data_IF_422320228634
#
_entry.id   IF_422320228634
#
_cell.length_a   1.000
_cell.length_b   1.000
_cell.length_c   1.000
_cell.angle_alpha   90.00
_cell.angle_beta   90.00
_cell.angle_gamma   90.00
#
_symmetry.space_group_name_H-M   'P 1'
#
loop_
_entity.id
_entity.type
_entity.pdbx_description
1 polymer ?
#
# COMPACT_ATOMS: atom_id res chain seq x y z
N UNK A 1 8.75 -12.58 18.42
CA UNK A 1 7.66 -11.84 19.51
C UNK A 1 6.84 -10.85 18.66
N UNK A 2 6.69 -10.93 17.05
CA UNK A 2 6.16 -9.90 16.37
C UNK A 2 4.25 -10.48 16.22
N UNK A 3 4.61 -11.82 16.19
CA UNK A 3 3.59 -12.88 15.31
C UNK A 3 2.35 -12.38 16.71
N UNK A 4 2.49 -12.48 17.95
CA UNK A 4 1.31 -12.34 18.92
C UNK A 4 1.02 -11.26 18.91
N UNK A 5 1.42 -9.82 18.47
CA UNK A 5 0.74 -8.83 18.42
C UNK A 5 -0.09 -8.69 17.43
N UNK A 6 0.10 -9.31 16.23
CA UNK A 6 -0.93 -8.80 15.27
C UNK A 6 -2.34 -9.94 15.45
N UNK A 7 -1.68 -11.45 16.27
CA UNK A 7 -2.78 -12.02 16.57
C UNK A 7 -4.04 -11.33 17.32
N UNK A 8 -3.21 -10.33 18.72
CA UNK A 8 -4.39 -10.08 19.47
C UNK A 8 -4.96 -9.35 18.90
N UNK A 9 -4.40 -7.91 17.68
CA UNK A 9 -5.43 -7.20 17.08
C UNK A 9 -6.66 -7.67 16.04
N UNK A 10 -6.24 -9.44 15.43
CA UNK A 10 -7.23 -9.82 14.55
C UNK A 10 -8.25 -10.45 15.75
N UNK A 11 -8.22 -11.03 16.80
CA UNK A 11 -9.69 -10.88 17.98
C UNK A 11 -10.39 -10.02 18.17
N UNK A 12 -10.22 -8.98 18.13
CA UNK A 12 -11.18 -7.14 18.07
C UNK A 12 -12.30 -7.39 17.35
N UNK A 13 -13.41 -7.11 17.58
CA UNK A 13 -15.15 -7.35 17.34
C UNK A 13 -15.32 -6.05 16.66
N UNK A 14 -16.19 -6.03 16.25
CA UNK A 14 -17.07 -4.85 15.33
C UNK A 14 -18.14 -4.31 16.22
N UNK A 15 -18.89 -3.44 16.37
CA UNK A 15 -20.02 -2.92 17.75
C UNK A 15 -18.94 -2.58 19.01
N UNK A 16 -19.98 -2.49 19.82
CA UNK A 16 -19.80 -1.86 20.99
C UNK A 16 -19.65 -3.48 22.05
N UNK A 17 -19.09 -3.63 23.36
CA UNK A 17 -18.78 -4.53 23.36
C UNK A 17 -19.80 -6.09 24.16
N UNK A 18 -21.07 -5.06 24.37
CA UNK A 18 -22.10 -6.00 24.90
C UNK A 18 -22.75 -6.15 23.82
N UNK A 19 -22.56 -5.95 22.62
CA UNK A 19 -23.09 -6.03 21.24
C UNK A 19 -22.46 -6.71 19.85
N UNK A 20 -21.54 -7.58 20.18
CA UNK A 20 -20.54 -7.70 19.50
C UNK A 20 -21.35 -8.07 17.64
N UNK A 21 -20.86 -7.81 16.90
CA UNK A 21 -21.58 -8.17 15.36
C UNK A 21 -20.85 -8.95 14.83
N UNK A 22 -19.39 -8.96 14.02
CA UNK A 22 -18.62 -9.63 13.49
C UNK A 22 -16.79 -9.58 14.51
N UNK A 23 -16.11 -9.99 13.55
CA UNK A 23 -14.98 -9.93 13.81
C UNK A 23 -14.77 -8.90 13.17
N UNK A 24 -13.39 -7.60 13.98
CA UNK A 24 -12.97 -6.37 12.91
C UNK A 24 -11.79 -6.64 12.22
N UNK A 25 -12.31 -7.77 11.26
CA UNK A 25 -11.57 -7.53 10.10
C UNK A 25 -11.05 -6.72 9.37
N UNK A 26 -10.07 -7.23 8.08
CA UNK A 26 -10.17 -6.37 7.01
C UNK A 26 -10.81 -4.76 7.00
N UNK A 27 -10.48 -3.79 7.36
CA UNK A 27 -10.81 -2.34 7.62
C UNK A 27 -9.52 -1.89 7.01
N UNK A 28 -9.75 -1.51 5.74
CA UNK A 28 -8.77 -0.91 5.20
C UNK A 28 -9.66 -0.34 3.81
N UNK A 29 -9.08 0.99 3.65
CA UNK A 29 -9.74 1.42 2.66
C UNK A 29 -8.87 0.91 1.39
N UNK A 30 -9.58 0.31 0.12
CA UNK A 30 -9.20 -0.24 -1.14
C UNK A 30 -7.93 1.28 -1.76
N UNK A 31 -7.12 0.64 -2.50
CA UNK A 31 -6.39 2.03 -2.63
C UNK A 31 -7.03 2.68 -3.91
N UNK A 32 -6.80 3.96 -4.08
CA UNK A 32 -7.52 5.33 -5.06
C UNK A 32 -6.59 5.41 -6.24
N UNK A 33 -6.99 5.66 -7.52
CA UNK A 33 -6.05 6.37 -7.76
C UNK A 33 -5.71 7.53 -7.90
N UNK A 34 -3.83 8.15 -8.26
CA UNK A 34 -3.72 8.89 -7.73
C UNK A 34 -3.70 10.17 -8.38
N UNK A 35 -4.56 9.81 -9.85
CA UNK A 35 -5.19 11.69 -10.20
C UNK A 35 -3.80 12.21 -10.85
N UNK A 36 -2.95 11.59 -11.45
CA UNK A 36 -1.65 12.94 -11.42
C UNK A 36 -1.22 14.01 -10.08
N UNK A 37 -1.23 13.45 -9.23
CA UNK A 37 -0.91 14.47 -7.92
C UNK A 37 0.96 13.50 -8.04
N UNK A 38 1.68 14.53 -7.09
CA UNK A 38 2.97 13.99 -7.10
C UNK A 38 3.11 13.15 -5.68
N UNK A 39 3.87 12.34 -5.77
CA UNK A 39 4.27 11.84 -4.49
C UNK A 39 5.68 12.07 -4.54
N UNK A 40 5.91 12.79 -3.40
CA UNK A 40 7.55 13.12 -2.40
C UNK A 40 7.61 11.88 -2.02
N UNK A 41 8.96 11.79 -1.10
CA UNK A 41 9.50 11.05 -0.43
C UNK A 41 10.81 11.53 0.51
N UNK A 42 11.31 11.30 1.69
CA UNK A 42 12.18 12.06 2.09
C UNK A 42 13.33 11.12 2.09
N UNK A 43 13.00 9.99 1.79
CA UNK A 43 13.90 8.67 0.94
C UNK A 43 14.92 8.96 0.17
N UNK A 44 16.21 9.17 0.12
CA UNK A 44 16.66 9.18 -1.13
C UNK A 44 16.75 7.47 -1.69
N UNK A 45 16.47 7.86 -3.20
CA UNK A 45 16.85 6.65 -3.67
C UNK A 45 17.95 6.45 -4.68
N UNK A 46 18.65 7.38 -4.84
CA UNK A 46 19.81 7.43 -5.40
C UNK A 46 20.74 6.72 -3.92
N UNK A 47 20.91 5.58 -4.43
CA UNK A 47 22.04 5.17 -3.43
C UNK A 47 24.13 5.45 -3.33
N UNK A 48 24.20 6.16 -2.75
CA UNK A 48 25.68 5.87 -2.41
C UNK A 48 25.82 4.38 -2.50
N UNK A 49 27.04 3.96 -3.31
CA UNK A 49 27.60 3.08 -3.96
C UNK A 49 27.45 1.92 -2.93
N UNK A 50 27.14 0.92 -3.91
CA UNK A 50 27.30 -0.72 -3.26
C UNK A 50 25.78 -1.08 -2.82
N UNK A 51 24.98 -0.64 -2.02
CA UNK A 51 23.95 -1.07 -1.27
C UNK A 51 22.70 -0.89 -2.64
N UNK A 52 22.80 -1.85 -3.12
CA UNK A 52 21.83 -2.43 -3.87
C UNK A 52 20.83 -3.83 -2.93
N UNK A 53 19.97 -2.95 -2.41
CA UNK A 53 18.37 -3.80 -1.80
C UNK A 53 17.44 -4.30 -2.85
N UNK A 54 17.56 -5.37 -3.43
CA UNK A 54 16.97 -6.38 -4.27
C UNK A 54 15.70 -6.07 -4.64
N UNK A 55 14.94 -5.94 -3.39
CA UNK A 55 13.11 -5.47 -3.63
C UNK A 55 12.96 -4.34 -4.23
N UNK A 56 13.65 -3.65 -4.40
CA UNK A 56 13.20 -2.19 -4.83
C UNK A 56 13.50 -1.76 -6.15
N UNK A 57 12.09 -2.00 -7.03
CA UNK A 57 11.83 -1.47 -8.57
C UNK A 57 12.24 0.10 -8.32
N UNK A 58 13.10 -0.25 -9.52
CA UNK A 58 14.11 1.32 -9.63
C UNK A 58 12.36 1.89 -10.99
N UNK A 59 11.66 1.49 -11.54
CA UNK A 59 10.68 2.11 -12.32
C UNK A 59 9.85 2.50 -11.36
N UNK A 60 10.10 4.18 -11.36
CA UNK A 60 8.72 4.24 -10.07
C UNK A 60 8.42 5.43 -11.25
N UNK A 61 8.66 5.42 -12.03
CA UNK A 61 7.91 6.81 -13.15
C UNK A 61 6.21 6.54 -13.31
N UNK A 62 5.61 7.31 -13.21
CA UNK A 62 3.97 7.17 -13.76
C UNK A 62 4.03 6.83 -15.27
N UNK A 63 3.78 5.50 -16.01
CA UNK A 63 3.53 5.09 -17.49
C UNK A 63 2.17 5.74 -17.52
N UNK A 64 1.83 6.35 -18.29
CA UNK A 64 0.98 7.15 -19.02
C UNK A 64 0.20 6.06 -20.15
N UNK A 65 -0.68 5.42 -19.77
CA UNK A 65 -1.51 4.21 -20.80
C UNK A 65 -1.55 5.76 -22.21
N UNK A 66 -0.36 5.53 -23.17
CA UNK A 66 -0.83 5.87 -24.65
C UNK A 66 -2.28 5.35 -25.29
N UNK A 67 -3.24 6.16 -25.73
CA UNK A 67 -4.20 5.81 -25.97
C UNK A 67 -3.93 5.58 -27.47
N UNK A 68 -4.05 4.44 -27.80
CA UNK A 68 -3.84 4.05 -29.64
C UNK A 68 -5.28 3.99 -30.20
N UNK A 69 -5.07 5.64 -30.94
CA UNK A 69 -5.45 5.65 -31.53
C UNK A 69 -6.71 4.45 -32.59
N UNK A 70 -7.71 4.09 -32.64
CA UNK A 70 -8.14 2.68 -33.75
C UNK A 70 -7.38 3.28 -35.13
N UNK A 71 -6.79 2.66 -35.90
CA UNK A 71 -6.34 2.47 -37.16
C UNK A 71 -8.16 2.76 -38.45
N UNK A 72 -7.70 3.64 -39.06
CA UNK A 72 -8.72 3.84 -40.23
C UNK A 72 -9.77 2.77 -40.35
#
# INVERSE_FOLDING_TARGET
MIVRRLYILRKLMQGDERNPKAPLGNNFRPPLPLNRRALRSNINFIRQDGKTCPSMRRNMQYQAKKWTTPAP
#
